data_IF_676662688248
#
_entry.id   IF_676662688248
#
_cell.length_a   1.000
_cell.length_b   1.000
_cell.length_c   1.000
_cell.angle_alpha   90.00
_cell.angle_beta   90.00
_cell.angle_gamma   90.00
#
_symmetry.space_group_name_H-M   'P 1'
#
loop_
_entity.id
_entity.type
_entity.pdbx_description
1 polymer ?
#
# COMPACT_ATOMS: atom_id res chain seq x y z
N UNK A 1 32.18 14.49 -1.29
CA UNK A 1 31.38 14.97 -1.10
C UNK A 1 29.91 13.94 -1.60
N UNK A 2 30.48 12.66 -1.75
CA UNK A 2 29.11 11.94 -1.75
C UNK A 2 28.06 11.38 -0.62
N UNK A 3 28.52 11.63 0.79
CA UNK A 3 27.62 11.91 1.83
C UNK A 3 26.34 13.26 2.13
N UNK A 4 26.64 13.53 1.30
CA UNK A 4 25.17 14.98 1.19
C UNK A 4 24.15 14.69 -0.12
N UNK A 5 24.70 14.18 -1.09
CA UNK A 5 24.08 13.16 -1.86
C UNK A 5 23.01 11.98 -1.55
N UNK A 6 23.35 11.39 -0.12
CA UNK A 6 22.97 10.06 -0.46
C UNK A 6 22.14 10.39 0.85
N UNK A 7 22.62 11.61 1.79
CA UNK A 7 21.53 12.17 2.68
C UNK A 7 20.18 12.63 2.13
N UNK A 8 20.12 13.64 0.98
CA UNK A 8 19.25 14.42 0.41
C UNK A 8 18.34 13.25 -0.70
N UNK A 9 19.06 12.11 -1.28
CA UNK A 9 18.22 10.93 -1.76
C UNK A 9 17.23 10.38 -0.62
N UNK A 10 18.12 10.14 0.44
CA UNK A 10 17.22 9.34 1.60
C UNK A 10 16.09 10.24 2.12
N UNK A 11 16.26 11.14 2.41
CA UNK A 11 15.12 11.99 2.51
C UNK A 11 14.03 12.57 1.55
N UNK A 12 14.23 12.45 0.27
CA UNK A 12 13.64 12.52 -0.80
C UNK A 12 13.03 11.45 -0.80
N UNK A 13 13.73 10.20 -0.73
CA UNK A 13 12.87 8.76 -0.89
C UNK A 13 11.68 9.12 -0.36
N UNK A 14 12.05 8.74 1.63
CA UNK A 14 11.21 9.11 2.68
C UNK A 14 9.99 10.28 2.32
N UNK A 15 10.33 11.18 2.07
CA UNK A 15 9.04 12.35 1.60
C UNK A 15 8.05 11.70 0.57
N UNK A 16 8.54 10.49 -0.50
CA UNK A 16 8.14 10.20 -1.50
C UNK A 16 7.15 8.98 -1.19
N UNK A 17 7.10 8.34 -0.28
CA UNK A 17 6.99 7.03 0.48
C UNK A 17 5.74 7.50 1.91
N UNK A 18 5.87 8.85 2.20
CA UNK A 18 5.24 9.40 3.18
C UNK A 18 3.98 9.91 2.43
N UNK A 19 4.22 10.61 1.18
CA UNK A 19 3.30 11.16 0.47
C UNK A 19 1.93 10.34 -0.26
N UNK A 20 2.47 8.86 -0.82
CA UNK A 20 1.84 7.73 -0.97
C UNK A 20 0.93 6.92 0.01
N UNK A 21 1.67 6.81 0.95
CA UNK A 21 0.99 5.99 2.65
C UNK A 21 -0.33 7.24 2.58
N UNK A 22 0.23 8.69 2.64
CA UNK A 22 -1.02 9.59 2.89
C UNK A 22 -1.99 9.55 1.98
N UNK A 23 -2.04 9.44 0.43
CA UNK A 23 -3.15 9.08 -0.03
C UNK A 23 -3.81 7.90 0.08
N UNK A 24 -3.35 6.86 0.17
CA UNK A 24 -3.92 5.51 0.53
C UNK A 24 -4.50 5.39 1.69
N UNK A 25 -3.70 6.21 2.48
CA UNK A 25 -4.98 6.41 4.33
C UNK A 25 -6.03 7.38 3.45
N UNK A 26 -6.21 8.19 2.78
CA UNK A 26 -7.23 8.72 2.89
C UNK A 26 -8.20 8.30 1.46
N UNK A 27 -7.41 7.51 0.87
CA UNK A 27 -8.63 6.82 -0.03
C UNK A 27 -9.12 5.51 1.00
N UNK A 28 -8.61 4.86 2.14
CA UNK A 28 -9.06 3.89 2.65
C UNK A 28 -10.42 4.74 3.73
N UNK A 29 -9.92 6.27 4.09
CA UNK A 29 -10.81 6.64 4.97
C UNK A 29 -11.95 7.27 4.25
N UNK A 30 -11.91 7.34 3.01
CA UNK A 30 -13.48 7.80 2.30
C UNK A 30 -13.99 6.47 1.73
N UNK A 31 -13.69 5.60 1.25
CA UNK A 31 -14.16 4.15 1.63
C UNK A 31 -15.02 3.61 3.04
N UNK A 32 -13.99 3.69 3.89
CA UNK A 32 -14.80 3.70 5.43
C UNK A 32 -15.96 4.48 5.18
N UNK A 33 -15.89 5.93 5.54
CA UNK A 33 -16.88 7.19 5.36
C UNK A 33 -18.26 6.37 4.37
N UNK A 34 -17.90 5.87 3.32
CA UNK A 34 -19.05 5.04 2.42
C UNK A 34 -19.73 4.11 2.20
N UNK A 35 -19.12 3.45 3.51
CA UNK A 35 -19.34 2.25 4.16
C UNK A 35 -18.77 0.76 3.42
N UNK A 36 -17.80 1.28 2.42
CA UNK A 36 -17.28 0.11 1.42
C UNK A 36 -16.03 -0.68 1.65
N UNK A 37 -15.63 -0.01 2.93
CA UNK A 37 -14.43 -0.81 3.89
C UNK A 37 -14.79 -0.74 5.25
N UNK A 38 -14.21 -2.06 5.85
CA UNK A 38 -14.44 -1.60 7.39
C UNK A 38 -12.82 -1.60 7.94
N UNK A 39 -11.87 -0.58 8.54
CA UNK A 39 -10.90 -0.52 9.13
C UNK A 39 -11.04 0.29 10.03
N UNK A 40 -10.01 -0.07 11.08
CA UNK A 40 -10.44 1.35 12.89
C UNK A 40 -9.80 2.48 12.58
N UNK A 41 -8.23 1.96 12.08
CA UNK A 41 -7.23 2.73 11.60
C UNK A 41 -6.98 3.10 10.17
N UNK A 42 -7.56 3.88 9.34
CA UNK A 42 -6.79 4.08 7.75
C UNK A 42 -5.34 4.05 7.53
N UNK A 43 -5.28 5.02 8.14
CA UNK A 43 -3.52 5.43 8.34
C UNK A 43 -2.67 4.13 8.78
N UNK A 44 -2.53 3.41 9.49
CA UNK A 44 -1.80 2.58 9.96
C UNK A 44 -2.10 1.42 8.70
N UNK A 45 -3.35 1.18 8.47
CA UNK A 45 -3.51 0.34 7.60
C UNK A 45 -2.90 0.70 6.36
N UNK A 46 -3.06 1.67 5.85
CA UNK A 46 -2.28 2.09 4.56
C UNK A 46 -0.54 2.12 4.33
N UNK A 47 0.09 2.62 5.69
CA UNK A 47 1.21 2.25 6.17
C UNK A 47 1.55 0.58 6.06
N UNK A 48 0.81 -0.25 6.47
CA UNK A 48 1.30 -1.37 6.76
C UNK A 48 0.95 -2.25 5.37
N UNK A 49 0.29 -1.61 4.12
CA UNK A 49 -0.17 -2.34 2.86
C UNK A 49 1.37 -1.94 1.86
N UNK A 50 1.06 -0.22 2.37
CA UNK A 50 2.51 -0.31 1.38
C UNK A 50 4.34 -1.05 1.46
N UNK A 51 4.16 -0.92 2.92
CA UNK A 51 5.53 -1.38 3.46
C UNK A 51 5.16 -2.99 3.54
N UNK A 52 4.39 -3.44 3.18
CA UNK A 52 4.05 -5.14 2.57
C UNK A 52 4.59 -5.52 0.99
N UNK A 53 4.51 -4.30 0.38
CA UNK A 53 4.94 -4.71 -0.80
C UNK A 53 6.20 -3.83 -0.71
N UNK A 54 6.53 -2.96 -0.11
CA UNK A 54 8.18 -2.63 -0.73
C UNK A 54 8.68 -3.28 -0.09
N UNK A 55 8.53 -4.26 1.08
CA UNK A 55 9.37 -4.80 2.02
C UNK A 55 9.95 -6.32 1.23
N UNK A 56 8.63 -6.37 0.25
CA UNK A 56 9.14 -7.49 -0.42
C UNK A 56 10.08 -7.53 -2.17
N UNK A 57 9.74 -6.27 -2.51
CA UNK A 57 10.20 -5.75 -3.53
C UNK A 57 11.77 -5.86 -3.18
N UNK A 58 11.98 -4.98 -2.07
CA UNK A 58 13.24 -4.75 -1.21
C UNK A 58 13.99 -6.45 -0.76
N UNK A 59 13.25 -7.01 -0.60
CA UNK A 59 13.70 -8.26 -0.52
C UNK A 59 14.25 -9.08 -1.99
N UNK A 60 13.67 -8.96 -3.03
CA UNK A 60 13.53 -9.79 -4.18
C UNK A 60 15.08 -8.66 -4.74
N UNK A 61 15.00 -7.57 -4.56
CA UNK A 61 16.26 -6.70 -5.29
C UNK A 61 18.06 -7.24 -4.59
N UNK A 62 17.60 -7.33 -3.09
CA UNK A 62 18.90 -7.84 -2.25
C UNK A 62 19.03 -9.03 -2.55
N UNK A 63 18.00 -9.96 -2.99
CA UNK A 63 18.56 -11.22 -3.93
C UNK A 63 18.84 -11.03 -5.18
N UNK A 64 19.13 -10.23 -5.98
CA UNK A 64 19.26 -9.95 -6.91
C UNK A 64 18.11 -11.02 -8.41
N UNK A 65 17.22 -11.34 -7.57
CA UNK A 65 15.59 -11.64 -7.98
C UNK A 65 14.67 -10.56 -8.75
N UNK A 66 14.78 -10.28 -10.29
CA UNK A 66 13.83 -9.64 -10.70
C UNK A 66 12.49 -10.14 -10.39
N UNK A 67 11.12 -9.37 -9.85
CA UNK A 67 10.11 -9.61 -9.35
C UNK A 67 9.18 -9.70 -10.84
N UNK A 68 8.35 -10.80 -10.76
CA UNK A 68 7.22 -10.67 -11.56
C UNK A 68 6.36 -9.73 -11.18
N UNK A 69 6.10 -8.64 -12.21
CA UNK A 69 5.35 -7.41 -11.36
C UNK A 69 3.81 -7.58 -11.52
N UNK A 70 2.99 -8.72 -12.52
CA UNK A 70 1.92 -8.78 -12.58
C UNK A 70 1.57 -9.72 -11.08
N UNK A 71 2.64 -10.90 -10.77
CA UNK A 71 2.16 -11.71 -9.72
C UNK A 71 2.22 -10.68 -8.65
N UNK A 72 3.00 -9.83 -8.73
CA UNK A 72 2.78 -8.96 -7.16
C UNK A 72 1.65 -8.17 -6.94
N UNK A 73 1.33 -7.42 -8.61
CA UNK A 73 0.24 -6.49 -8.31
C UNK A 73 -1.02 -7.41 -7.96
N UNK A 74 -1.09 -8.48 -8.63
CA UNK A 74 -2.02 -9.87 -8.17
C UNK A 74 -2.13 -9.81 -6.67
N UNK A 75 -1.26 -10.40 -6.04
CA UNK A 75 -1.37 -10.52 -4.72
C UNK A 75 -1.29 -9.61 -3.90
N UNK A 76 -1.01 -8.15 -4.17
CA UNK A 76 -1.25 -6.67 -3.25
C UNK A 76 -2.68 -6.74 -3.28
N UNK A 77 -3.20 -6.72 -5.08
CA UNK A 77 -4.83 -6.29 -4.28
C UNK A 77 -5.66 -7.35 -3.67
N UNK A 78 -5.25 -8.47 -3.98
CA UNK A 78 -6.11 -10.04 -2.87
C UNK A 78 -6.03 -9.32 -1.60
N UNK A 79 -4.53 -8.72 -0.79
CA UNK A 79 -3.99 -8.44 0.11
C UNK A 79 -4.99 -7.32 0.67
N UNK A 80 -4.86 -6.14 -0.40
CA UNK A 80 -5.11 -4.80 0.03
C UNK A 80 -7.53 -5.21 0.35
N UNK A 81 -7.65 -6.38 -0.61
CA UNK A 81 -9.45 -6.78 -0.68
C UNK A 81 -10.03 -7.32 0.87
N UNK A 82 -8.82 -8.17 1.21
CA UNK A 82 -9.15 -8.75 2.96
C UNK A 82 -9.02 -7.98 3.61
N UNK A 83 -7.91 -7.14 3.54
CA UNK A 83 -7.25 -5.93 4.99
C UNK A 83 -8.65 -5.23 5.24
N UNK A 84 -9.09 -4.59 3.89
CA UNK A 84 -10.10 -3.51 3.77
C UNK A 84 -11.61 -4.14 4.17
N UNK A 85 -11.15 -5.22 4.78
CA UNK A 85 -12.91 -5.97 4.92
C UNK A 85 -13.94 -5.48 3.68
N UNK A 86 -13.88 -5.58 2.58
CA UNK A 86 -14.36 -4.88 1.35
C UNK A 86 -15.19 -6.35 0.90
N UNK A 87 -16.48 -6.34 2.42
CA UNK A 87 -17.56 -6.95 1.23
C UNK A 87 -17.28 -7.26 -0.09
N UNK A 88 -17.77 -8.13 -1.12
CA UNK A 88 -18.69 -8.16 -2.37
C UNK A 88 -20.00 -7.90 -2.02
N UNK A 89 -20.13 -6.74 -1.64
CA UNK A 89 -21.86 -6.32 -1.17
C UNK A 89 -22.56 -5.26 -2.49
N UNK A 90 -21.84 -5.46 -3.50
CA UNK A 90 -22.09 -4.57 -4.90
C UNK A 90 -23.08 -5.69 -6.00
N UNK A 91 -23.21 -7.02 -5.08
CA UNK A 91 -23.97 -8.05 -6.45
C UNK A 91 -25.27 -8.75 -5.73
N UNK A 92 -25.76 -8.11 -4.28
CA UNK A 92 -26.80 -8.68 -3.75
C UNK A 92 -28.00 -7.92 -3.15
N UNK A 93 -27.82 -6.53 -3.51
CA UNK A 93 -28.84 -5.28 -3.34
C UNK A 93 -29.71 -4.84 -4.44
N UNK A 94 -30.43 -6.02 -5.44
CA UNK A 94 -31.45 -5.99 -5.79
C UNK A 94 -32.16 -7.01 -5.75
N UNK A 95 -32.93 -7.40 -4.93
CA UNK A 95 -34.60 -8.19 -4.70
C UNK A 95 -35.20 -7.66 -4.05
#
# INVERSE_FOLDING_TARGET
>A
MFSQASGDGLRQLRQADSKVITLLADAIATAVAAGAATVGDPRTTAALLYYAVDGLLNAAYAGAVEPDADTIIAAAKEMAHRTLGATRQGAAARK
#
